data_IF_113596381751
#
_entry.id   IF_113596381751
#
_cell.length_a   1.000
_cell.length_b   1.000
_cell.length_c   1.000
_cell.angle_alpha   90.00
_cell.angle_beta   90.00
_cell.angle_gamma   90.00
#
_symmetry.space_group_name_H-M   'P 1'
#
loop_
_entity.id
_entity.type
_entity.pdbx_description
1 polymer ?
#
# COMPACT_ATOMS: atom_id res chain seq x y z
N UNK A 1 0.51 7.15 23.83
CA UNK A 1 1.10 7.40 22.50
C UNK A 1 0.00 6.26 21.36
N UNK A 2 -0.82 7.06 20.81
CA UNK A 2 -1.35 6.22 19.72
C UNK A 2 -0.61 5.65 18.79
N UNK A 3 -0.97 4.24 18.07
CA UNK A 3 0.07 3.73 17.08
C UNK A 3 0.54 4.57 15.78
N UNK A 4 -0.80 5.63 15.48
CA UNK A 4 -0.78 6.38 14.35
C UNK A 4 0.19 7.45 15.14
N UNK A 5 0.75 8.03 16.09
CA UNK A 5 1.54 8.90 16.96
C UNK A 5 2.94 7.97 16.80
N UNK A 6 2.41 6.89 17.24
CA UNK A 6 4.09 6.43 17.13
C UNK A 6 4.23 6.18 15.40
N UNK A 7 3.75 5.66 14.17
CA UNK A 7 3.55 5.69 13.51
C UNK A 7 4.42 7.19 12.66
N UNK A 8 3.96 7.88 12.75
CA UNK A 8 4.60 9.70 12.71
C UNK A 8 5.53 9.67 13.09
N UNK A 9 6.19 9.39 14.42
CA UNK A 9 7.20 9.65 14.93
C UNK A 9 8.35 8.72 14.01
N UNK A 10 8.18 7.69 13.70
CA UNK A 10 8.93 6.62 12.62
C UNK A 10 9.03 6.99 11.35
N UNK A 11 8.21 7.35 10.90
CA UNK A 11 8.15 8.60 9.62
C UNK A 11 9.43 9.82 9.45
N UNK A 12 9.17 10.47 10.94
CA UNK A 12 9.94 11.51 10.90
C UNK A 12 11.51 11.30 11.12
N UNK A 13 11.57 10.09 12.34
CA UNK A 13 12.90 9.54 12.32
C UNK A 13 13.48 8.63 11.33
N UNK A 14 13.03 7.99 10.61
CA UNK A 14 13.77 7.39 9.68
C UNK A 14 12.94 7.33 7.78
N UNK A 15 12.03 8.23 8.14
CA UNK A 15 11.45 7.97 6.55
C UNK A 15 11.94 9.67 5.85
N UNK A 16 12.45 10.22 6.78
CA UNK A 16 12.75 11.70 6.31
C UNK A 16 14.29 12.06 5.50
N UNK A 17 14.33 11.77 4.39
CA UNK A 17 15.62 11.36 3.94
C UNK A 17 16.36 12.89 3.69
N UNK A 18 17.06 13.62 3.86
CA UNK A 18 17.97 15.28 3.71
C UNK A 18 18.84 14.52 2.61
N UNK A 19 18.88 15.72 1.89
CA UNK A 19 19.78 15.83 0.60
C UNK A 19 18.90 16.50 -0.48
N UNK A 20 19.87 16.91 -1.41
CA UNK A 20 18.89 17.31 -2.45
C UNK A 20 18.93 16.38 -3.81
N UNK A 21 17.45 16.73 -4.13
CA UNK A 21 16.98 15.78 -4.78
C UNK A 21 15.64 16.53 -6.26
N UNK A 22 15.63 16.16 -6.74
CA UNK A 22 14.90 16.33 -8.19
C UNK A 22 13.67 15.78 -8.16
N UNK A 23 12.98 16.54 -7.80
CA UNK A 23 11.51 16.09 -8.37
C UNK A 23 10.84 15.55 -9.73
N UNK A 24 9.98 14.72 -9.91
CA UNK A 24 9.64 14.55 -11.00
C UNK A 24 8.57 16.01 -11.93
N UNK A 25 8.20 17.02 -11.00
CA UNK A 25 8.36 18.02 -11.61
C UNK A 25 9.07 18.93 -11.80
N UNK A 26 10.77 18.39 -11.94
CA UNK A 26 11.37 19.51 -12.00
C UNK A 26 11.73 20.37 -10.79
N UNK A 27 11.44 20.53 -10.01
CA UNK A 27 11.66 21.13 -8.77
C UNK A 27 12.67 20.29 -8.11
N UNK A 28 13.61 21.56 -7.39
CA UNK A 28 14.37 20.85 -6.22
C UNK A 28 13.65 21.00 -4.79
N UNK A 29 13.92 19.41 -3.70
CA UNK A 29 13.65 20.03 -2.92
C UNK A 29 14.62 19.40 -1.77
N UNK A 30 14.98 20.01 -0.71
CA UNK A 30 16.06 19.62 0.51
C UNK A 30 16.17 18.15 0.86
N UNK A 31 14.85 17.57 1.01
CA UNK A 31 14.52 16.70 1.24
C UNK A 31 13.31 16.10 1.07
N UNK A 32 13.72 14.27 0.75
CA UNK A 32 12.10 13.46 0.13
C UNK A 32 11.67 12.65 1.49
N UNK A 33 10.82 12.15 1.08
CA UNK A 33 10.28 11.13 2.03
C UNK A 33 9.94 9.51 1.15
N UNK A 34 10.65 8.92 2.28
CA UNK A 34 10.93 6.84 1.75
C UNK A 34 10.50 6.25 2.47
N UNK A 35 9.29 5.84 1.93
CA UNK A 35 8.60 5.03 2.80
C UNK A 35 8.65 3.83 3.19
N UNK A 36 9.79 3.40 2.14
CA UNK A 36 9.86 2.14 1.94
C UNK A 36 11.04 1.64 3.41
N UNK A 37 11.62 2.66 3.79
CA UNK A 37 12.31 2.67 5.29
C UNK A 37 11.50 2.71 6.45
N UNK A 38 10.16 2.53 6.22
CA UNK A 38 9.24 2.90 7.22
C UNK A 38 8.19 1.13 6.84
N UNK A 39 7.79 0.75 5.57
CA UNK A 39 7.15 -0.35 5.28
C UNK A 39 8.12 -1.32 5.70
N UNK A 40 9.14 -1.21 5.59
CA UNK A 40 10.09 -2.53 5.63
C UNK A 40 11.02 -2.37 7.00
N UNK A 41 10.56 -1.63 7.70
CA UNK A 41 11.34 -1.61 9.12
C UNK A 41 10.69 -2.62 10.46
N UNK A 42 11.26 -3.30 10.74
CA UNK A 42 10.82 -3.67 11.73
C UNK A 42 10.04 -3.24 13.15
N UNK A 43 10.27 -2.42 13.75
CA UNK A 43 9.61 -1.47 14.52
C UNK A 43 8.12 -0.83 13.72
N UNK A 44 8.42 -0.54 12.39
CA UNK A 44 7.67 0.30 12.39
C UNK A 44 6.19 -0.28 11.10
N UNK A 45 6.53 -1.28 10.86
CA UNK A 45 6.19 -2.22 9.88
C UNK A 45 4.40 -2.65 9.93
N UNK A 46 4.88 -2.86 11.78
CA UNK A 46 3.75 -3.83 12.34
C UNK A 46 2.83 -2.30 12.71
N UNK A 47 3.36 -1.40 12.70
CA UNK A 47 2.66 0.02 13.27
C UNK A 47 1.55 0.27 12.03
N UNK A 48 2.15 0.23 10.73
CA UNK A 48 1.34 0.56 9.24
C UNK A 48 0.33 -0.65 9.31
N UNK A 49 0.90 -1.82 9.52
CA UNK A 49 -0.52 -2.58 9.37
C UNK A 49 -1.64 -2.26 10.66
N UNK A 50 -1.63 -1.86 11.57
CA UNK A 50 -2.59 -1.78 12.30
C UNK A 50 -3.58 -0.37 12.23
N UNK A 51 -2.48 0.72 11.66
CA UNK A 51 -2.81 2.02 11.41
C UNK A 51 -3.85 2.02 10.30
N UNK A 52 -3.16 1.29 9.66
CA UNK A 52 -4.10 1.42 7.77
C UNK A 52 -5.49 0.23 8.45
N UNK A 53 -5.78 -0.29 9.11
CA UNK A 53 -6.85 -1.61 9.22
C UNK A 53 -7.87 -0.26 10.29
N UNK A 54 -6.88 0.68 10.88
CA UNK A 54 -7.94 1.31 11.82
C UNK A 54 -8.26 2.27 10.53
N UNK A 55 -7.65 3.06 10.05
CA UNK A 55 -8.30 3.74 8.94
C UNK A 55 -9.28 3.61 8.24
N UNK A 56 -9.37 2.15 7.70
CA UNK A 56 -10.33 1.50 6.81
C UNK A 56 -11.42 0.28 7.37
N UNK A 57 -11.49 1.12 8.86
CA UNK A 57 -12.50 0.51 9.57
C UNK A 57 -13.64 -0.09 9.53
N UNK A 58 -14.49 1.25 8.32
CA UNK A 58 -15.60 1.42 8.26
C UNK A 58 -16.20 1.12 6.50
N UNK A 59 -14.58 0.27 6.00
CA UNK A 59 -14.77 -0.74 5.12
C UNK A 59 -14.55 -2.28 5.04
N UNK A 60 -15.65 -2.84 4.23
CA UNK A 60 -15.92 -3.95 4.15
C UNK A 60 -14.90 -4.71 2.88
N UNK A 61 -13.52 -5.48 3.29
CA UNK A 61 -12.83 -5.42 2.04
C UNK A 61 -12.35 -7.57 2.45
N UNK A 62 -12.24 -7.90 1.62
CA UNK A 62 -12.10 -9.41 1.81
C UNK A 62 -10.00 -9.82 1.78
N UNK A 63 -9.41 -8.76 0.69
CA UNK A 63 -8.13 -8.43 0.16
C UNK A 63 -7.49 -7.26 -0.02
N UNK A 64 -6.17 -7.34 0.20
CA UNK A 64 -5.92 -6.01 -0.18
C UNK A 64 -4.53 -5.92 -0.98
N UNK A 65 -4.19 -4.83 -1.19
CA UNK A 65 -3.03 -4.74 -2.55
C UNK A 65 -3.02 -3.48 -2.96
N UNK A 66 -1.84 -3.10 -3.74
CA UNK A 66 -2.13 -2.17 -4.76
C UNK A 66 -0.75 -2.54 -6.01
N UNK A 67 0.07 -1.49 -6.17
CA UNK A 67 0.45 -1.32 -7.61
C UNK A 67 2.11 -1.84 -6.77
N UNK A 68 3.26 -3.12 -7.22
CA UNK A 68 3.93 -3.27 -6.68
C UNK A 68 5.45 -1.76 -7.17
N UNK A 69 5.77 -1.50 -6.19
CA UNK A 69 6.79 -2.27 -5.17
C UNK A 69 5.91 -1.52 -4.17
N UNK A 70 5.63 -0.16 -4.15
CA UNK A 70 4.79 0.80 -2.70
C UNK A 70 4.06 -0.42 -1.92
N UNK A 71 3.01 -0.65 -2.68
CA UNK A 71 1.69 -1.45 -2.08
C UNK A 71 2.47 -2.58 -1.29
N UNK A 72 3.00 -3.22 -1.45
CA UNK A 72 3.38 -4.93 -1.33
C UNK A 72 3.88 -5.05 0.18
N UNK A 73 4.68 -4.45 1.02
CA UNK A 73 4.90 -4.21 2.53
C UNK A 73 3.49 -3.63 3.10
N UNK A 74 3.13 -2.68 2.71
CA UNK A 74 1.96 -1.97 3.04
C UNK A 74 0.50 -3.57 3.57
N UNK A 75 0.25 -4.11 2.17
CA UNK A 75 -0.65 -5.21 2.09
C UNK A 75 -0.53 -5.88 3.00
N UNK A 76 1.13 -6.81 2.92
CA UNK A 76 1.64 -7.18 3.73
C UNK A 76 1.30 -7.44 5.27
N UNK A 77 2.11 -5.99 5.57
CA UNK A 77 1.73 -5.59 7.38
C UNK A 77 0.10 -5.94 7.48
N UNK A 78 -1.09 -5.53 6.39
CA UNK A 78 -2.38 -5.52 7.02
C UNK A 78 -2.50 -6.93 7.23
N UNK A 79 -2.39 -7.54 6.52
CA UNK A 79 -2.71 -9.25 6.75
C UNK A 79 -2.04 -9.64 7.66
N UNK A 80 -1.19 -9.41 8.63
CA UNK A 80 -0.45 -10.13 9.40
C UNK A 80 -1.34 -9.28 10.98
N UNK A 81 -1.52 -7.84 10.33
CA UNK A 81 -1.83 -7.20 12.00
C UNK A 81 -3.56 -8.04 12.07
N UNK A 82 -4.01 -8.05 10.79
CA UNK A 82 -5.32 -8.59 10.44
C UNK A 82 -5.90 -10.10 11.01
N UNK A 83 -4.86 -11.01 11.08
CA UNK A 83 -4.35 -12.13 11.77
C UNK A 83 -4.36 -11.98 12.73
N UNK A 84 -3.76 -10.99 13.56
CA UNK A 84 -3.55 -10.85 15.17
C UNK A 84 -4.55 -10.63 15.85
N UNK A 85 -5.43 -10.27 15.53
CA UNK A 85 -6.93 -9.81 15.06
C UNK A 85 -8.38 -10.87 15.44
N UNK A 86 -7.99 -12.12 14.76
CA UNK A 86 -8.56 -12.98 14.29
C UNK A 86 -9.32 -12.61 13.12
N UNK A 87 -8.87 -12.00 11.74
CA UNK A 87 -9.89 -11.89 10.94
C UNK A 87 -8.59 -12.14 9.75
N UNK A 88 -9.25 -13.25 8.83
CA UNK A 88 -8.33 -13.52 7.53
C UNK A 88 -8.61 -12.17 6.76
N UNK A 89 -7.69 -11.83 6.03
CA UNK A 89 -7.13 -10.95 5.01
C UNK A 89 -6.02 -11.29 4.18
N UNK A 90 -6.86 -11.49 3.03
CA UNK A 90 -5.38 -11.93 1.86
C UNK A 90 -4.66 -10.66 1.56
N UNK A 91 -3.40 -10.72 1.05
CA UNK A 91 -3.00 -9.81 0.09
C UNK A 91 -2.61 -10.07 -1.21
N UNK A 92 -2.60 -9.14 -2.33
CA UNK A 92 -2.55 -9.10 -3.32
C UNK A 92 -1.30 -8.30 -4.22
N UNK A 93 -0.44 -8.60 -5.24
CA UNK A 93 0.36 -7.63 -5.70
C UNK A 93 -0.31 -7.24 -7.52
N UNK A 94 -0.25 -5.88 -7.47
CA UNK A 94 -0.44 -5.67 -9.03
C UNK A 94 0.84 -5.32 -9.73
N UNK A 95 0.92 -6.05 -11.01
CA UNK A 95 1.84 -5.64 -11.28
C UNK A 95 1.75 -4.43 -12.41
N UNK A 96 2.85 -3.83 -12.26
CA UNK A 96 2.67 -2.50 -13.64
C UNK A 96 2.17 -2.81 -15.44
N UNK A 97 3.03 -4.01 -15.68
CA UNK A 97 2.26 -4.66 -17.04
C UNK A 97 2.01 -6.01 -16.92
N UNK A 98 1.01 -6.74 -17.41
CA UNK A 98 0.49 -8.32 -17.59
C UNK A 98 2.27 -9.14 -18.23
N UNK A 99 2.21 -10.14 -18.03
CA UNK A 99 3.24 -10.93 -18.77
C UNK A 99 3.52 -11.05 -20.29
N UNK A 100 4.30 -10.83 -20.88
CA UNK A 100 4.35 -10.48 -22.27
C UNK A 100 4.12 -12.15 -22.92
N UNK A 101 4.48 -13.40 -22.37
CA UNK A 101 4.62 -15.12 -22.47
C UNK A 101 3.53 -15.82 -21.40
N UNK A 102 2.97 -16.15 -21.94
CA UNK A 102 1.47 -16.90 -21.37
C UNK A 102 0.35 -16.48 -20.80
N UNK A 103 0.35 -16.67 -19.72
CA UNK A 103 -0.98 -16.24 -18.93
C UNK A 103 -0.58 -14.84 -18.82
N UNK A 104 -1.36 -13.58 -19.08
CA UNK A 104 -1.34 -12.48 -19.12
C UNK A 104 -1.57 -11.47 -17.74
N UNK A 105 -1.27 -12.66 -16.26
CA UNK A 105 -1.86 -11.99 -15.07
C UNK A 105 -1.10 -10.90 -14.64
N UNK A 106 -2.10 -9.63 -14.44
CA UNK A 106 -1.47 -8.40 -13.83
C UNK A 106 -1.58 -8.24 -12.14
N UNK A 107 -2.29 -9.46 -11.64
CA UNK A 107 -2.50 -9.72 -10.14
C UNK A 107 -1.93 -11.34 -9.84
N UNK A 108 -1.08 -10.72 -8.86
CA UNK A 108 -0.43 -12.19 -8.18
C UNK A 108 -1.42 -12.35 -6.85
N UNK A 109 -1.42 -13.48 -6.52
CA UNK A 109 -1.89 -14.51 -5.29
C UNK A 109 -2.87 -14.52 -5.31
N UNK A 110 -4.01 -14.53 -4.29
CA UNK A 110 -5.27 -15.56 -3.81
C UNK A 110 -6.31 -14.46 -5.47
N UNK A 111 -6.94 -15.09 -5.95
CA UNK A 111 -7.90 -14.82 -7.24
C UNK A 111 -8.85 -13.51 -6.03
N UNK A 112 -9.25 -12.24 -6.68
CA UNK A 112 -9.63 -11.31 -6.50
C UNK A 112 -10.92 -11.09 -7.34
N UNK A 113 -11.64 -12.00 -7.91
CA UNK A 113 -12.57 -11.68 -8.95
C UNK A 113 -13.60 -11.91 -7.79
N UNK A 114 -14.84 -11.09 -8.57
CA UNK A 114 -16.20 -11.17 -7.41
C UNK A 114 -16.00 -11.13 -5.71
N UNK A 115 -15.02 -10.09 -5.77
CA UNK A 115 -14.22 -10.58 -3.88
C UNK A 115 -14.23 -8.59 -4.14
N UNK A 116 -14.53 -7.99 -2.80
CA UNK A 116 -14.73 -6.75 -2.22
C UNK A 116 -12.55 -6.84 -1.71
N UNK A 117 -12.18 -5.14 -2.60
CA UNK A 117 -10.97 -5.57 -2.32
C UNK A 117 -10.42 -3.65 -1.98
N UNK A 118 -9.76 -3.82 -1.07
CA UNK A 118 -8.88 -2.41 -0.66
C UNK A 118 -7.41 -1.92 -1.76
N UNK A 119 -7.73 -0.77 -2.23
CA UNK A 119 -6.17 -0.64 -2.92
C UNK A 119 -5.30 0.24 -2.17
N UNK A 120 -3.83 -0.38 -1.80
CA UNK A 120 -3.76 0.55 -1.29
C UNK A 120 -1.75 1.32 -1.79
N UNK A 121 -1.34 2.63 -0.95
CA UNK A 121 -0.22 2.76 -1.66
C UNK A 121 0.52 3.18 -0.14
N UNK A 122 1.91 3.03 -0.17
CA UNK A 122 2.87 3.76 0.40
C UNK A 122 2.68 5.48 0.69
N UNK A 123 3.12 6.19 -0.57
CA UNK A 123 2.75 7.59 -1.05
C UNK A 123 1.99 7.60 -2.25
N UNK A 124 1.19 8.94 -2.07
CA UNK A 124 0.22 9.10 -3.07
C UNK A 124 1.08 10.71 -3.65
N UNK A 125 1.45 11.30 -4.85
CA UNK A 125 1.09 12.29 -5.28
C UNK A 125 0.50 12.93 -5.97
N UNK A 126 0.54 11.78 -7.50
CA UNK A 126 -0.46 12.23 -8.61
C UNK A 126 -1.79 11.36 -8.70
N UNK A 127 -1.79 10.20 -7.86
CA UNK A 127 -2.49 9.25 -7.85
C UNK A 127 -2.29 8.30 -9.08
N UNK A 128 -1.85 8.54 -9.59
CA UNK A 128 -1.50 7.80 -10.55
C UNK A 128 -0.80 6.41 -10.80
N UNK A 129 -0.50 5.68 -10.02
CA UNK A 129 -0.49 4.50 -9.50
C UNK A 129 -1.43 3.92 -9.02
N UNK A 130 -2.30 4.32 -7.86
CA UNK A 130 -3.60 3.56 -7.24
C UNK A 130 -4.46 3.81 -8.31
N UNK A 131 -4.68 4.64 -9.26
CA UNK A 131 -5.52 4.72 -10.66
C UNK A 131 -5.16 3.45 -11.35
N UNK A 132 -3.82 3.26 -11.68
CA UNK A 132 -3.59 1.70 -12.54
C UNK A 132 -3.61 0.76 -11.42
N UNK A 133 -3.63 0.17 -10.69
CA UNK A 133 -4.20 -0.76 -9.47
C UNK A 133 -5.67 -0.55 -9.69
N UNK A 134 -6.49 0.24 -9.04
CA UNK A 134 -7.77 0.10 -9.44
C UNK A 134 -8.23 -0.30 -10.87
N UNK A 135 -7.82 0.19 -11.43
CA UNK A 135 -8.15 -0.02 -13.36
C UNK A 135 -7.83 -1.71 -13.21
N UNK A 136 -6.91 -2.29 -12.96
CA UNK A 136 -6.43 -3.53 -13.23
C UNK A 136 -7.20 -4.34 -11.87
N UNK A 137 -7.44 -4.06 -11.27
CA UNK A 137 -8.37 -4.58 -10.18
C UNK A 137 -9.74 -4.62 -10.81
N UNK A 138 -10.40 -3.76 -11.60
CA UNK A 138 -11.74 -3.68 -12.06
C UNK A 138 -11.36 -4.72 -13.20
N UNK A 139 -10.61 -4.30 -14.42
CA UNK A 139 -10.51 -5.40 -14.90
C UNK A 139 -10.74 -6.86 -14.82
N UNK A 140 -10.00 -7.63 -13.51
CA UNK A 140 -10.22 -8.67 -13.18
C UNK A 140 -11.62 -9.10 -12.32
N UNK A 141 -12.08 -8.36 -12.04
CA UNK A 141 -14.09 -8.09 -11.93
C UNK A 141 -13.29 -8.10 -10.33
N UNK A 142 -12.58 -7.81 -9.31
CA UNK A 142 -13.26 -7.03 -8.37
C UNK A 142 -13.90 -6.11 -8.05
N UNK A 143 -14.05 -5.83 -6.74
CA UNK A 143 -15.19 -4.80 -6.30
C UNK A 143 -14.22 -3.76 -5.55
N UNK A 144 -13.67 -2.72 -6.01
CA UNK A 144 -12.26 -1.86 -5.46
C UNK A 144 -13.46 -1.12 -4.11
N UNK A 145 -13.22 -1.33 -3.24
CA UNK A 145 -14.50 -0.79 -2.03
C UNK A 145 -14.09 0.66 -1.37
N UNK A 146 -12.03 0.77 -1.41
CA UNK A 146 -11.59 2.29 -0.83
C UNK A 146 -10.17 2.11 -1.68
N UNK A 147 -9.22 3.24 -1.76
CA UNK A 147 -8.07 3.36 -1.58
C UNK A 147 -7.79 4.10 0.00
N UNK A 148 -6.53 3.82 -0.18
CA UNK A 148 -5.49 4.08 1.26
C UNK A 148 -4.09 4.13 1.06
N UNK A 149 -3.59 5.15 1.64
CA UNK A 149 -1.87 5.61 1.95
C UNK A 149 -2.01 5.85 2.98
N UNK A 150 -0.88 5.92 3.25
CA UNK A 150 -0.01 6.39 4.37
C UNK A 150 0.50 7.28 4.54
N UNK A 151 0.85 7.87 3.49
CA UNK A 151 1.33 9.95 3.53
C UNK A 151 0.65 10.05 1.78
N UNK A 152 0.33 10.67 1.68
CA UNK A 152 -0.30 11.59 0.98
C UNK A 152 0.09 13.31 0.41
#
# INVERSE_FOLDING_TARGET
MSDRDRLLAEIKSKGVVHGRVVLSSGQEADYYIDLRRITLDGTAAPLVGRVMLDLTADLEYEAVGGLTLGADPVATAMLHAAAARGRSLDAFVVRKAGKTHGLQRRIEGPDVAGRRVLAVEDTSTTGTSVLTAVEALREAGAEVVGVATIVD
#
